data_IF_390867984359
#
_entry.id   IF_390867984359
#
_cell.length_a   1.000
_cell.length_b   1.000
_cell.length_c   1.000
_cell.angle_alpha   90.00
_cell.angle_beta   90.00
_cell.angle_gamma   90.00
#
_symmetry.space_group_name_H-M   'P 1'
#
loop_
_entity.id
_entity.type
_entity.pdbx_description
1 polymer ?
#
# COMPACT_ATOMS: atom_id res chain seq x y z
N UNK A 1 -24.90 6.85 -28.63
CA UNK A 1 -24.53 5.70 -27.66
C UNK A 1 -25.48 5.21 -26.93
N UNK A 2 -26.03 3.54 -26.77
CA UNK A 2 -26.34 3.43 -26.12
C UNK A 2 -25.89 2.29 -25.47
N UNK A 3 -25.77 1.32 -24.07
CA UNK A 3 -25.30 0.42 -23.57
C UNK A 3 -26.34 0.35 -22.22
N UNK A 4 -26.26 -1.42 -22.43
CA UNK A 4 -26.85 -1.86 -21.29
C UNK A 4 -25.81 -2.75 -20.01
N UNK A 5 -25.51 -2.07 -18.51
CA UNK A 5 -24.69 -3.01 -17.82
C UNK A 5 -25.46 -3.52 -17.08
N UNK A 6 -25.02 -4.73 -16.38
CA UNK A 6 -25.25 -5.05 -14.74
C UNK A 6 -24.62 -3.81 -13.76
N UNK A 7 -25.78 -4.06 -12.96
CA UNK A 7 -25.35 -2.75 -11.71
C UNK A 7 -24.29 -3.02 -11.05
N UNK A 8 -23.93 -4.73 -10.80
CA UNK A 8 -22.52 -4.81 -10.19
C UNK A 8 -21.41 -4.65 -10.82
N UNK A 9 -21.69 -5.11 -12.10
CA UNK A 9 -20.11 -5.01 -13.01
C UNK A 9 -19.67 -3.36 -12.96
N UNK A 10 -21.17 -2.81 -13.10
CA UNK A 10 -20.90 -1.02 -13.84
C UNK A 10 -20.36 -0.74 -11.90
N UNK A 11 -20.93 -1.47 -11.29
CA UNK A 11 -20.13 -0.39 -9.56
C UNK A 11 -18.40 -0.83 -9.28
N UNK A 12 -18.58 -1.92 -9.83
CA UNK A 12 -17.06 -2.34 -9.36
C UNK A 12 -15.98 -1.93 -10.51
N UNK A 13 -16.93 -1.73 -11.64
CA UNK A 13 -15.85 -0.69 -12.37
C UNK A 13 -15.44 0.37 -11.94
N UNK A 14 -16.65 1.71 -11.78
CA UNK A 14 -16.68 2.62 -11.42
C UNK A 14 -15.47 2.68 -9.59
N UNK A 15 -16.08 1.20 -8.66
CA UNK A 15 -14.57 1.40 -7.84
C UNK A 15 -13.32 1.80 -8.28
N UNK A 16 -12.84 0.21 -9.11
CA UNK A 16 -11.43 0.68 -9.26
C UNK A 16 -11.07 1.71 -10.11
N UNK A 17 -11.78 2.74 -10.41
CA UNK A 17 -11.26 3.57 -11.37
C UNK A 17 -11.52 4.88 -10.32
N UNK A 18 -12.59 4.40 -8.80
CA UNK A 18 -12.70 6.56 -8.20
C UNK A 18 -11.77 6.87 -7.78
N UNK A 19 -10.28 6.01 -7.47
CA UNK A 19 -9.30 6.74 -6.56
C UNK A 19 -8.62 7.76 -7.69
N UNK A 20 -8.70 7.35 -9.10
CA UNK A 20 -7.90 8.73 -9.92
C UNK A 20 -8.63 9.53 -10.13
N UNK A 21 -10.36 9.59 -9.59
CA UNK A 21 -11.10 10.74 -10.11
C UNK A 21 -11.51 11.66 -8.86
N UNK A 22 -11.02 11.19 -7.88
CA UNK A 22 -10.67 12.00 -6.13
C UNK A 22 -10.05 13.36 -6.39
N UNK A 23 -9.53 13.76 -6.99
CA UNK A 23 -8.30 14.74 -6.64
C UNK A 23 -9.06 16.07 -6.31
N UNK A 24 -8.59 16.88 -4.93
CA UNK A 24 -8.55 17.47 -4.02
C UNK A 24 -9.07 18.58 -5.80
N UNK A 25 -10.25 19.36 -5.39
CA UNK A 25 -10.51 20.47 -6.72
C UNK A 25 -9.19 21.72 -6.47
N UNK A 26 -8.69 21.72 -7.26
CA UNK A 26 -8.29 22.64 -7.94
C UNK A 26 -8.83 23.15 -9.43
N UNK A 27 -9.06 24.30 -9.52
CA UNK A 27 -10.46 25.03 -10.20
C UNK A 27 -9.92 24.87 -11.38
N UNK A 28 -9.32 23.73 -12.18
CA UNK A 28 -9.52 23.18 -13.49
C UNK A 28 -9.34 22.04 -13.87
N UNK A 29 -9.87 21.06 -12.86
CA UNK A 29 -9.36 19.38 -12.85
C UNK A 29 -10.49 19.03 -13.78
N UNK A 30 -11.00 18.21 -14.61
CA UNK A 30 -11.90 17.17 -15.35
C UNK A 30 -11.89 16.24 -14.10
N UNK A 31 -12.53 15.99 -12.86
CA UNK A 31 -12.39 14.85 -12.45
C UNK A 31 -13.71 14.49 -12.79
N UNK A 32 -13.69 13.26 -13.81
CA UNK A 32 -14.85 12.59 -14.48
C UNK A 32 -14.07 11.19 -14.59
N UNK A 33 -15.41 10.61 -15.20
CA UNK A 33 -15.04 9.37 -15.74
C UNK A 33 -15.13 9.52 -17.20
N UNK A 34 -14.06 8.81 -18.02
CA UNK A 34 -13.89 8.83 -19.47
C UNK A 34 -14.62 7.54 -19.36
N UNK A 35 -16.12 6.98 -20.37
CA UNK A 35 -16.45 5.67 -21.07
C UNK A 35 -16.43 5.70 -22.32
N UNK A 36 -15.74 5.04 -22.77
CA UNK A 36 -15.51 4.05 -23.96
C UNK A 36 -16.22 2.71 -24.11
N UNK A 37 -17.63 3.04 -25.02
CA UNK A 37 -18.11 1.77 -25.73
C UNK A 37 -17.45 1.32 -27.47
N UNK A 38 -16.80 0.31 -27.28
CA UNK A 38 -16.04 0.33 -28.45
C UNK A 38 -15.64 -1.09 -28.94
N UNK A 39 -15.57 -1.94 -29.92
CA UNK A 39 -14.84 -3.08 -29.97
C UNK A 39 -15.70 -3.88 -29.11
N UNK A 40 -16.89 -4.01 -28.63
CA UNK A 40 -17.42 -5.23 -28.19
C UNK A 40 -17.25 -5.29 -26.57
N UNK A 41 -16.19 -3.97 -25.91
CA UNK A 41 -16.20 -3.86 -24.57
C UNK A 41 -15.97 -2.32 -24.06
N UNK A 42 -17.04 -2.26 -23.04
CA UNK A 42 -16.65 -0.77 -22.49
C UNK A 42 -15.64 -0.67 -21.24
N UNK A 43 -14.81 0.46 -21.88
CA UNK A 43 -13.76 1.10 -21.25
C UNK A 43 -14.19 1.76 -19.89
N UNK A 44 -13.79 1.82 -18.97
CA UNK A 44 -13.45 3.03 -18.08
C UNK A 44 -12.61 3.79 -17.50
N UNK A 45 -11.91 5.03 -17.58
CA UNK A 45 -10.55 5.75 -17.17
C UNK A 45 -11.10 6.84 -16.15
N UNK A 46 -10.37 6.89 -14.99
CA UNK A 46 -9.80 8.01 -14.82
C UNK A 46 -8.74 8.80 -14.28
N UNK A 47 -8.61 9.78 -14.35
CA UNK A 47 -6.92 10.43 -14.10
C UNK A 47 -6.97 11.63 -13.60
N UNK A 48 -6.32 11.86 -12.68
CA UNK A 48 -5.83 13.04 -11.58
C UNK A 48 -4.63 13.55 -12.16
N UNK A 49 -3.64 13.29 -13.08
CA UNK A 49 -2.47 13.45 -13.61
C UNK A 49 -1.53 12.70 -12.24
N UNK A 50 -1.58 12.45 -11.39
CA UNK A 50 -0.34 11.66 -10.29
C UNK A 50 -1.19 9.93 -10.74
N UNK A 51 -2.54 9.55 -10.61
CA UNK A 51 -2.86 8.67 -10.59
C UNK A 51 -3.66 8.66 -12.24
N UNK A 52 -3.36 7.23 -13.21
CA UNK A 52 -4.34 7.08 -14.12
C UNK A 52 -5.18 5.66 -13.84
N UNK A 53 -6.12 5.21 -14.01
CA UNK A 53 -6.54 3.92 -13.60
C UNK A 53 -7.48 3.92 -14.84
N UNK A 54 -7.41 2.46 -15.86
CA UNK A 54 -8.26 2.28 -16.84
C UNK A 54 -8.82 1.09 -16.44
N UNK A 55 -10.28 0.12 -16.59
CA UNK A 55 -10.83 -0.94 -16.62
C UNK A 55 -11.30 -1.07 -17.47
N UNK A 56 -12.34 -2.65 -17.91
CA UNK A 56 -12.59 -2.54 -18.68
C UNK A 56 -13.89 -3.79 -17.37
N UNK A 57 -15.17 -2.84 -18.48
CA UNK A 57 -16.73 -3.81 -17.83
C UNK A 57 -17.52 -4.32 -18.92
N UNK A 58 -17.87 -5.53 -18.46
CA UNK A 58 -19.02 -6.47 -19.45
C UNK A 58 -19.63 -5.70 -19.28
N UNK A 59 -20.62 -5.68 -20.42
CA UNK A 59 -21.77 -4.45 -20.97
C UNK A 59 -22.29 -5.57 -22.57
N UNK A 60 -23.42 -5.14 -22.69
CA UNK A 60 -24.15 -4.95 -23.99
C UNK A 60 -24.42 -3.58 -24.18
N UNK A 61 -23.00 -3.55 -25.71
CA UNK A 61 -23.32 -2.40 -26.47
C UNK A 61 -24.42 -2.45 -27.70
N UNK A 62 -25.45 -1.83 -27.67
CA UNK A 62 -26.09 -1.68 -28.57
C UNK A 62 -25.90 -0.62 -29.84
N UNK A 63 -25.17 0.59 -29.01
CA UNK A 63 -24.70 1.76 -29.83
C UNK A 63 -23.19 2.26 -29.33
N UNK A 64 -22.43 2.31 -30.26
CA UNK A 64 -20.73 2.80 -29.96
C UNK A 64 -20.84 4.23 -29.23
N UNK A 65 -20.12 4.53 -28.54
CA UNK A 65 -19.68 6.07 -28.52
C UNK A 65 -19.10 6.41 -27.32
N UNK A 66 -18.56 6.84 -27.04
CA UNK A 66 -17.39 7.98 -25.70
C UNK A 66 -18.58 9.08 -25.40
N UNK A 67 -18.02 8.82 -23.73
CA UNK A 67 -18.67 10.38 -22.92
C UNK A 67 -17.94 10.35 -22.05
N UNK A 68 -17.66 11.79 -21.42
CA UNK A 68 -17.00 11.99 -19.91
C UNK A 68 -18.10 12.36 -19.40
N UNK A 69 -18.22 12.18 -18.12
CA UNK A 69 -19.11 12.59 -16.82
C UNK A 69 -18.46 13.16 -15.79
N UNK A 70 -19.00 13.95 -14.56
CA UNK A 70 -18.73 13.94 -13.41
C UNK A 70 -18.70 12.97 -12.61
N UNK A 71 -17.59 12.53 -12.12
CA UNK A 71 -16.96 11.27 -10.94
C UNK A 71 -18.02 11.07 -9.82
N UNK A 72 -18.30 11.89 -9.20
CA UNK A 72 -19.09 12.06 -8.17
C UNK A 72 -20.71 11.55 -7.86
N UNK A 73 -21.08 12.38 -9.34
CA UNK A 73 -22.54 12.28 -9.06
C UNK A 73 -23.08 10.91 -9.70
N UNK A 74 -22.15 10.55 -10.94
CA UNK A 74 -22.31 9.22 -11.57
C UNK A 74 -22.38 7.87 -9.96
N UNK A 75 -20.96 7.98 -9.57
CA UNK A 75 -21.20 6.91 -8.77
C UNK A 75 -21.86 6.78 -7.50
N UNK A 76 -22.11 8.04 -6.90
CA UNK A 76 -23.35 8.21 -5.97
C UNK A 76 -24.76 7.64 -6.56
N UNK A 77 -25.59 8.07 -7.72
CA UNK A 77 -25.96 7.56 -8.53
C UNK A 77 -26.29 6.07 -8.79
N UNK A 78 -25.32 5.73 -9.39
CA UNK A 78 -25.11 4.03 -9.25
C UNK A 78 -25.39 3.26 -8.12
N UNK A 79 -24.63 3.79 -6.67
CA UNK A 79 -24.61 3.30 -5.44
C UNK A 79 -26.16 3.07 -5.29
N UNK A 80 -26.80 4.18 -5.62
CA UNK A 80 -28.53 4.49 -5.23
C UNK A 80 -29.24 3.25 -5.80
N UNK A 81 -28.67 3.25 -6.94
CA UNK A 81 -29.63 2.06 -8.49
C UNK A 81 -30.36 1.19 -7.37
N UNK A 82 -31.14 0.36 -7.53
CA UNK A 82 -31.98 -1.43 -7.19
C UNK A 82 -30.74 -2.39 -8.29
N UNK A 83 -30.22 -2.83 -7.32
CA UNK A 83 -30.03 -4.31 -8.21
C UNK A 83 -30.91 -4.95 -9.81
N UNK A 84 -30.03 -4.78 -10.87
CA UNK A 84 -30.43 -4.85 -12.08
C UNK A 84 -29.99 -4.37 -13.33
N UNK A 85 -30.85 -4.39 -14.78
CA UNK A 85 -30.04 -3.90 -15.70
C UNK A 85 -29.93 -2.60 -15.55
N UNK A 86 -28.77 -1.73 -15.92
CA UNK A 86 -28.55 -0.38 -16.37
C UNK A 86 -28.30 0.15 -17.63
N UNK A 87 -29.45 1.04 -18.46
CA UNK A 87 -29.32 1.22 -19.41
C UNK A 87 -28.58 2.91 -19.56
N UNK A 88 -27.21 2.90 -19.98
CA UNK A 88 -26.94 4.37 -20.51
C UNK A 88 -27.23 4.88 -21.62
N UNK A 89 -27.70 5.97 -21.71
CA UNK A 89 -27.84 6.36 -23.74
C UNK A 89 -27.42 8.07 -23.32
N UNK A 90 -26.98 7.86 -24.20
CA UNK A 90 -26.59 9.73 -25.04
C UNK A 90 -27.11 9.65 -26.52
N UNK A 91 -28.01 10.52 -26.33
CA UNK A 91 -28.32 11.08 -28.44
C UNK A 91 -27.09 12.02 -28.66
N UNK A 92 -27.13 11.77 -30.19
CA UNK A 92 -25.78 12.43 -30.77
C UNK A 92 -25.65 13.70 -30.31
N UNK A 93 -26.87 14.47 -30.53
CA UNK A 93 -27.31 16.05 -30.61
C UNK A 93 -27.18 16.48 -28.95
N UNK A 94 -27.48 15.54 -27.83
CA UNK A 94 -27.53 15.88 -26.39
C UNK A 94 -26.73 15.71 -25.95
N UNK A 95 -25.62 17.01 -25.08
CA UNK A 95 -24.46 17.15 -24.00
C UNK A 95 -25.12 17.00 -22.89
N UNK A 96 -25.61 15.62 -22.62
CA UNK A 96 -26.83 14.82 -21.31
C UNK A 96 -26.97 13.12 -21.48
N UNK A 97 -26.75 12.34 -20.69
CA UNK A 97 -26.67 11.13 -20.30
C UNK A 97 -27.58 10.95 -19.64
N UNK A 98 -28.38 9.63 -19.61
CA UNK A 98 -29.53 9.24 -19.11
C UNK A 98 -28.93 7.76 -18.66
N UNK A 99 -29.03 7.35 -17.29
CA UNK A 99 -29.40 6.46 -16.65
C UNK A 99 -30.41 5.59 -15.91
N UNK A 100 -30.95 4.20 -16.34
CA UNK A 100 -32.42 4.00 -16.05
C UNK A 100 -32.25 2.73 -15.54
N UNK A 101 -32.93 2.60 -14.52
CA UNK A 101 -33.04 0.89 -14.15
C UNK A 101 -34.29 1.04 -13.44
N UNK A 102 -35.38 0.66 -14.05
CA UNK A 102 -36.42 0.09 -13.75
C UNK A 102 -37.21 1.55 -13.61
N UNK A 103 -37.99 1.82 -12.84
CA UNK A 103 -38.35 3.48 -11.99
C UNK A 103 -37.56 4.01 -12.36
N UNK A 104 -36.18 3.88 -11.75
CA UNK A 104 -34.69 4.62 -11.77
C UNK A 104 -34.35 5.41 -12.86
N UNK A 105 -34.39 6.98 -12.51
CA UNK A 105 -34.15 7.79 -13.57
C UNK A 105 -33.04 8.79 -13.41
N UNK A 106 -31.61 8.76 -13.67
CA UNK A 106 -31.33 9.88 -13.36
C UNK A 106 -30.31 10.65 -14.73
N UNK A 107 -30.45 11.41 -14.97
CA UNK A 107 -29.82 12.22 -16.05
C UNK A 107 -28.53 13.42 -16.06
N UNK A 108 -27.62 13.41 -16.43
CA UNK A 108 -26.40 14.07 -16.02
C UNK A 108 -26.00 14.92 -17.70
N UNK A 109 -25.17 16.42 -17.20
CA UNK A 109 -23.89 16.75 -18.53
C UNK A 109 -23.11 15.89 -18.87
N UNK A 110 -22.85 15.69 -19.65
CA UNK A 110 -21.44 15.14 -20.49
C UNK A 110 -20.74 16.16 -20.22
N UNK A 111 -19.53 16.06 -20.18
CA UNK A 111 -17.85 16.78 -20.65
C UNK A 111 -17.26 16.79 -21.96
N UNK A 112 -16.47 18.02 -22.42
CA UNK A 112 -15.57 17.52 -23.53
C UNK A 112 -14.79 16.73 -23.09
N UNK A 113 -14.73 15.59 -24.28
CA UNK A 113 -13.78 14.48 -24.10
C UNK A 113 -12.48 14.97 -24.86
N UNK A 114 -11.83 16.21 -25.37
CA UNK A 114 -10.65 16.64 -25.87
C UNK A 114 -10.07 17.08 -24.42
N UNK A 115 -10.57 17.72 -23.42
CA UNK A 115 -9.95 17.47 -22.05
C UNK A 115 -9.91 16.79 -20.78
N UNK A 116 -10.39 15.63 -21.09
CA UNK A 116 -10.11 14.57 -20.21
C UNK A 116 -8.85 13.64 -20.45
N UNK A 117 -8.29 13.94 -19.85
CA UNK A 117 -6.07 13.53 -19.46
C UNK A 117 -6.77 11.67 -19.78
N UNK A 118 -6.32 11.61 -21.16
CA UNK A 118 -7.08 9.92 -21.40
C UNK A 118 -5.42 9.04 -20.66
N UNK A 119 -5.53 8.06 -20.22
CA UNK A 119 -4.57 6.75 -19.81
C UNK A 119 -3.79 6.16 -20.67
N UNK A 120 -2.84 6.74 -21.19
CA UNK A 120 -2.24 6.01 -21.85
C UNK A 120 -1.21 5.16 -21.37
N UNK A 121 -1.32 3.45 -21.83
CA UNK A 121 -0.54 2.80 -21.09
C UNK A 121 1.20 2.98 -22.11
N UNK A 122 2.15 2.56 -21.20
CA UNK A 122 3.54 3.07 -21.17
C UNK A 122 3.79 1.90 -21.74
N UNK A 123 4.85 2.50 -23.35
CA UNK A 123 5.52 2.14 -24.30
C UNK A 123 6.89 1.03 -24.33
N UNK A 124 7.64 0.56 -24.40
CA UNK A 124 8.87 -0.02 -23.97
C UNK A 124 9.32 -0.15 -22.44
N UNK A 125 8.94 -0.72 -22.33
CA UNK A 125 8.98 -1.12 -20.47
C UNK A 125 9.36 -2.49 -20.29
N UNK A 126 9.88 -2.06 -19.32
CA UNK A 126 10.86 -3.66 -18.40
C UNK A 126 9.56 -3.55 -17.89
N UNK A 127 9.35 -5.33 -17.54
CA UNK A 127 8.58 -5.72 -16.45
C UNK A 127 9.15 -6.99 -15.20
N UNK A 128 7.81 -7.26 -14.80
CA UNK A 128 8.35 -8.57 -14.15
C UNK A 128 6.68 -8.64 -13.22
N UNK A 129 6.39 -10.20 -12.99
CA UNK A 129 5.13 -10.77 -12.70
C UNK A 129 5.11 -11.46 -11.60
N UNK A 130 4.30 -11.20 -10.47
CA UNK A 130 4.62 -11.60 -9.08
C UNK A 130 2.84 -11.68 -8.97
N UNK A 131 2.41 -13.03 -7.98
CA UNK A 131 1.50 -13.06 -7.33
C UNK A 131 0.98 -12.08 -6.68
N UNK A 132 -0.88 -11.90 -6.87
CA UNK A 132 -1.39 -10.84 -5.91
C UNK A 132 -1.53 -11.11 -4.68
N UNK A 133 -0.89 -12.31 -3.84
CA UNK A 133 -1.19 -13.08 -2.89
C UNK A 133 -0.01 -12.27 -2.32
N UNK A 134 1.41 -12.51 -2.84
CA UNK A 134 2.70 -12.15 -2.12
C UNK A 134 3.24 -10.59 -2.32
N UNK A 135 2.16 -10.06 -3.46
CA UNK A 135 2.94 -8.44 -3.32
C UNK A 135 1.96 -7.68 -2.49
N UNK A 136 0.36 -8.38 -2.04
CA UNK A 136 -0.12 -7.47 -0.77
C UNK A 136 0.63 -8.02 0.44
N UNK A 137 0.79 -9.14 0.76
CA UNK A 137 1.54 -9.63 2.19
C UNK A 137 3.04 -8.66 2.22
N UNK A 138 3.85 -8.35 1.13
CA UNK A 138 4.99 -7.69 0.75
C UNK A 138 4.94 -6.31 1.38
N UNK A 139 3.81 -5.27 0.70
CA UNK A 139 3.36 -3.94 0.74
C UNK A 139 3.33 -4.34 2.48
N UNK A 140 2.27 -4.75 2.97
CA UNK A 140 1.55 -5.05 4.38
C UNK A 140 2.81 -4.62 5.07
N UNK A 141 4.01 -6.44 4.96
CA UNK A 141 5.37 -6.31 5.76
C UNK A 141 6.19 -5.25 5.70
N UNK A 142 6.15 -4.24 4.77
CA UNK A 142 6.80 -2.96 4.14
C UNK A 142 6.31 -1.34 4.73
N UNK A 143 5.55 -1.38 4.21
CA UNK A 143 5.01 0.24 3.56
C UNK A 143 4.38 0.28 4.84
N UNK A 144 4.11 0.65 6.31
CA UNK A 144 3.80 0.57 7.56
C UNK A 144 5.32 1.38 7.54
N UNK A 145 6.39 0.93 7.21
CA UNK A 145 8.06 1.49 7.82
C UNK A 145 8.25 3.51 6.88
N UNK A 146 7.27 3.67 6.07
CA UNK A 146 7.81 4.87 5.44
C UNK A 146 7.33 5.99 6.47
N UNK A 147 7.75 6.95 5.95
CA UNK A 147 8.07 8.07 6.38
C UNK A 147 6.49 8.92 6.42
N UNK A 148 5.41 9.43 7.37
CA UNK A 148 4.92 10.31 7.00
C UNK A 148 5.05 11.90 6.52
N UNK A 149 6.32 12.09 7.28
CA UNK A 149 6.79 13.43 6.81
C UNK A 149 6.92 14.23 5.17
N UNK A 150 6.24 14.78 4.59
CA UNK A 150 5.89 15.51 3.61
C UNK A 150 7.59 15.91 2.98
N UNK A 151 8.02 16.74 4.55
CA UNK A 151 9.42 17.15 3.64
C UNK A 151 11.10 16.08 3.13
N UNK A 152 10.43 14.98 3.58
CA UNK A 152 11.98 14.17 3.20
C UNK A 152 10.41 12.91 2.36
N UNK A 153 10.48 13.48 1.09
CA UNK A 153 9.23 12.95 0.04
C UNK A 153 10.10 11.32 -0.11
N UNK A 154 11.12 11.43 -0.29
CA UNK A 154 11.66 10.06 -0.88
C UNK A 154 11.34 8.57 0.00
N UNK A 155 11.52 9.02 1.25
CA UNK A 155 10.66 8.09 2.81
C UNK A 155 9.25 8.17 2.87
N UNK A 156 8.43 8.73 2.17
CA UNK A 156 7.12 8.37 1.54
C UNK A 156 6.85 7.08 1.07
N UNK A 157 7.91 6.78 0.27
CA UNK A 157 7.52 5.61 -0.57
C UNK A 157 8.18 4.20 -0.10
N UNK A 158 8.34 3.46 -0.88
CA UNK A 158 8.93 1.65 -0.37
C UNK A 158 9.65 1.77 -2.11
N UNK A 159 11.24 1.62 -1.89
CA UNK A 159 11.86 1.14 -2.90
C UNK A 159 11.90 -0.16 -3.38
N UNK A 160 11.70 -0.45 -4.52
CA UNK A 160 11.59 -1.52 -5.27
C UNK A 160 12.82 -1.78 -6.14
N UNK A 161 13.56 -2.81 -5.66
CA UNK A 161 14.60 -3.59 -6.35
C UNK A 161 14.54 -5.11 -7.23
N UNK A 162 14.72 -5.01 -8.78
CA UNK A 162 14.09 -6.04 -9.21
C UNK A 162 15.38 -6.35 -9.79
N UNK A 163 16.09 -7.35 -9.89
CA UNK A 163 16.79 -8.10 -10.16
C UNK A 163 16.89 -9.87 -10.75
N UNK A 164 16.62 -10.33 -12.05
CA UNK A 164 16.61 -11.08 -12.65
C UNK A 164 15.26 -12.40 -11.87
N UNK A 165 15.22 -13.25 -11.03
CA UNK A 165 14.59 -13.73 -9.76
C UNK A 165 13.96 -13.16 -8.83
N UNK A 166 14.93 -12.11 -8.68
CA UNK A 166 14.76 -11.41 -7.13
C UNK A 166 14.01 -9.83 -7.13
N UNK A 167 13.38 -9.92 -6.32
CA UNK A 167 12.23 -8.68 -6.09
C UNK A 167 12.46 -8.32 -4.09
N UNK A 168 12.62 -7.36 -4.27
CA UNK A 168 12.77 -6.63 -2.47
C UNK A 168 11.83 -5.58 -2.58
N UNK A 169 11.07 -5.26 -1.77
CA UNK A 169 10.75 -4.01 -1.21
C UNK A 169 11.12 -3.68 -0.14
N UNK A 170 11.66 -2.51 0.20
CA UNK A 170 12.25 -1.97 1.33
C UNK A 170 11.85 -0.25 1.67
N UNK A 171 11.39 -0.36 2.39
CA UNK A 171 11.02 1.28 3.27
C UNK A 171 11.60 1.66 4.55
N UNK A 172 12.00 3.03 4.79
CA UNK A 172 12.81 3.77 5.77
C UNK A 172 11.92 5.10 5.90
N UNK A 173 11.92 5.52 7.28
CA UNK A 173 11.54 6.80 7.98
C UNK A 173 12.84 7.24 8.71
N UNK A 174 13.56 6.82 8.38
CA UNK A 174 15.25 6.95 9.04
C UNK A 174 15.30 6.44 10.61
N UNK A 175 14.57 5.73 11.11
CA UNK A 175 14.51 5.52 12.79
C UNK A 175 14.21 4.22 12.79
N UNK A 176 13.47 3.48 11.62
CA UNK A 176 13.19 2.01 10.83
C UNK A 176 13.18 1.91 9.57
N UNK A 177 13.64 0.46 9.77
CA UNK A 177 13.98 0.12 8.19
C UNK A 177 12.95 -1.34 8.21
N UNK A 178 12.15 -1.45 7.21
CA UNK A 178 11.38 -2.68 6.68
C UNK A 178 11.75 -3.04 5.48
N UNK A 179 12.58 -4.40 5.33
CA UNK A 179 12.66 -4.73 3.89
C UNK A 179 12.15 -6.10 3.72
N UNK A 180 11.59 -6.82 2.46
CA UNK A 180 10.89 -8.04 2.58
C UNK A 180 11.63 -8.53 1.02
N UNK A 181 11.94 -9.65 0.93
CA UNK A 181 12.48 -10.24 -0.33
C UNK A 181 11.88 -11.47 -0.66
N UNK A 182 11.25 -11.77 -2.29
CA UNK A 182 10.97 -13.08 -2.52
C UNK A 182 11.40 -12.97 -4.35
N UNK A 183 10.92 -14.55 -4.02
CA UNK A 183 11.53 -15.18 -5.69
C UNK A 183 10.74 -14.94 -6.59
N UNK A 184 10.71 -14.43 -7.73
CA UNK A 184 9.31 -13.99 -8.79
C UNK A 184 9.48 -15.52 -9.12
N UNK A 185 8.23 -15.71 -9.80
CA UNK A 185 7.86 -16.94 -10.81
C UNK A 185 8.95 -17.15 -11.92
N UNK A 186 9.09 -15.87 -12.85
CA UNK A 186 9.60 -15.92 -13.88
C UNK A 186 10.73 -14.83 -13.92
N UNK A 187 11.29 -14.86 -14.42
CA UNK A 187 12.84 -13.52 -15.01
C UNK A 187 12.17 -12.52 -15.66
N UNK A 188 12.90 -11.93 -14.50
CA UNK A 188 12.10 -10.13 -15.05
C UNK A 188 13.07 -9.90 -16.02
N UNK A 189 11.82 -8.82 -17.27
CA UNK A 189 12.66 -8.36 -18.36
C UNK A 189 14.01 -7.50 -18.21
N UNK A 190 14.19 -6.96 -16.96
CA UNK A 190 15.41 -6.26 -16.76
C UNK A 190 15.36 -5.91 -15.39
N UNK A 191 17.04 -5.60 -14.81
CA UNK A 191 16.96 -4.85 -13.75
C UNK A 191 15.93 -3.36 -13.52
N UNK A 192 15.50 -3.36 -12.22
CA UNK A 192 14.57 -2.39 -11.58
C UNK A 192 14.89 -1.88 -10.73
N UNK A 193 15.24 -0.63 -10.21
CA UNK A 193 15.48 0.34 -8.46
C UNK A 193 14.83 1.58 -9.01
N UNK A 194 13.40 1.69 -8.56
CA UNK A 194 12.56 2.78 -8.44
C UNK A 194 12.01 3.00 -6.77
N UNK A 195 11.52 4.27 -7.17
CA UNK A 195 10.63 4.23 -5.45
C UNK A 195 9.21 4.44 -5.46
N UNK A 196 7.78 4.02 -5.10
CA UNK A 196 6.72 3.95 -5.57
C UNK A 196 6.41 4.58 -4.11
N UNK A 197 4.69 5.31 -4.19
CA UNK A 197 4.58 6.25 -3.48
C UNK A 197 3.83 5.19 -2.13
N UNK A 198 4.14 4.62 -1.13
CA UNK A 198 3.37 3.89 -0.06
C UNK A 198 1.64 3.96 0.14
N UNK A 199 1.22 5.90 -0.22
CA UNK A 199 0.14 5.32 -0.35
C UNK A 199 -0.66 4.87 -1.69
N UNK A 200 0.12 5.37 -2.16
CA UNK A 200 -0.08 4.77 -3.87
C UNK A 200 -0.62 3.12 -3.52
N UNK A 201 0.67 2.47 -3.07
CA UNK A 201 0.73 1.39 -2.81
C UNK A 201 -0.38 0.77 -2.13
N UNK A 202 -0.84 0.84 -1.07
CA UNK A 202 -2.03 0.95 -0.75
C UNK A 202 -2.79 1.08 -1.57
N UNK A 203 -3.31 2.17 -2.61
CA UNK A 203 -4.41 1.88 -3.22
C UNK A 203 -4.35 0.82 -4.36
N UNK A 204 -3.10 0.44 -4.95
CA UNK A 204 -3.21 -0.50 -5.57
C UNK A 204 -3.54 -1.68 -4.92
N UNK A 205 -2.58 -2.02 -3.58
CA UNK A 205 -3.32 -3.66 -3.07
C UNK A 205 -4.60 -3.53 -2.71
N UNK A 206 -5.40 -2.91 -2.65
CA UNK A 206 -7.00 -2.74 -2.03
C UNK A 206 -7.73 -2.90 -3.76
N UNK A 207 -7.36 -3.21 -4.78
CA UNK A 207 -7.82 -3.59 -6.33
C UNK A 207 -7.47 -4.75 -6.53
N UNK A 208 -6.00 -5.13 -6.11
CA UNK A 208 -5.61 -6.81 -6.51
C UNK A 208 -7.02 -7.46 -5.82
N UNK A 209 -7.14 -8.53 -6.73
CA UNK A 209 -8.40 -9.57 -6.93
C UNK A 209 -7.41 -10.65 -5.58
N UNK A 210 -8.74 -11.18 -4.37
CA UNK A 210 -8.02 -12.02 -3.66
C UNK A 210 -8.24 -13.98 -3.98
N UNK A 211 -8.56 -13.70 -5.44
CA UNK A 211 -8.55 -14.85 -6.50
C UNK A 211 -6.70 -15.87 -6.56
N UNK A 212 -6.96 -17.34 -5.85
CA UNK A 212 -6.19 -18.00 -5.99
C UNK A 212 -5.74 -17.99 -7.54
N UNK A 213 -4.47 -17.56 -7.41
CA UNK A 213 -3.00 -17.91 -8.54
C UNK A 213 -3.42 -16.12 -9.38
N UNK A 214 -4.43 -15.34 -9.23
CA UNK A 214 -3.91 -14.34 -9.62
C UNK A 214 -2.69 -13.67 -9.35
N UNK A 215 -2.54 -12.96 -11.01
CA UNK A 215 -1.50 -11.97 -10.81
C UNK A 215 -0.86 -10.35 -10.83
N UNK A 216 0.08 -9.90 -10.21
CA UNK A 216 0.18 -8.15 -11.14
C UNK A 216 1.26 -8.29 -11.82
N UNK A 217 0.96 -7.48 -13.17
CA UNK A 217 2.01 -7.43 -13.99
C UNK A 217 3.02 -5.85 -13.30
N UNK A 218 4.25 -6.11 -12.88
CA UNK A 218 4.84 -4.84 -12.42
C UNK A 218 5.14 -3.84 -13.99
N UNK A 219 5.43 -3.06 -14.72
CA UNK A 219 6.03 -2.40 -15.89
C UNK A 219 6.23 -0.98 -14.63
N UNK A 220 7.45 -0.96 -15.82
CA UNK A 220 7.90 0.36 -15.51
C UNK A 220 8.93 0.88 -16.19
N UNK A 221 9.22 2.58 -16.15
CA UNK A 221 10.09 3.19 -17.00
C UNK A 221 11.05 4.05 -16.33
N UNK A 222 11.86 4.88 -16.62
CA UNK A 222 12.10 6.04 -15.91
C UNK A 222 11.79 6.68 -15.01
N UNK A 223 10.81 7.50 -15.44
CA UNK A 223 9.27 8.23 -14.63
C UNK A 223 8.38 7.45 -13.91
N UNK A 224 7.58 6.43 -14.66
CA UNK A 224 6.23 5.78 -13.96
C UNK A 224 6.28 4.26 -14.06
N UNK A 225 5.65 3.71 -13.33
CA UNK A 225 5.42 2.48 -12.88
C UNK A 225 3.60 2.51 -13.16
N UNK A 226 3.38 1.08 -13.61
CA UNK A 226 2.08 0.49 -13.89
C UNK A 226 1.90 -0.80 -13.17
N UNK A 227 0.71 -1.13 -12.74
CA UNK A 227 -0.08 -2.24 -12.24
C UNK A 227 -0.83 -2.72 -12.99
N UNK A 228 -0.81 -4.10 -13.88
CA UNK A 228 -1.68 -4.61 -14.24
C UNK A 228 -2.49 -5.62 -14.37
N UNK A 229 -3.48 -5.85 -13.74
CA UNK A 229 -4.45 -6.98 -12.97
C UNK A 229 -5.33 -7.56 -13.48
N UNK A 230 -6.24 -8.33 -13.97
CA UNK A 230 -7.56 -8.78 -14.60
C UNK A 230 -7.51 -8.25 -16.21
N UNK A 231 -8.63 -6.92 -15.68
CA UNK A 231 -8.89 -5.84 -16.79
C UNK A 231 -8.40 -4.39 -16.63
N UNK A 232 -7.41 -4.36 -15.07
CA UNK A 232 -7.30 -2.93 -14.67
C UNK A 232 -5.58 -2.81 -15.40
N UNK A 233 -5.33 -1.71 -15.37
CA UNK A 233 -4.07 -0.88 -15.81
C UNK A 233 -4.46 0.18 -14.50
N UNK A 234 -3.05 0.29 -13.63
CA UNK A 234 -3.05 1.55 -12.48
C UNK A 234 -1.72 1.75 -12.86
N UNK A 235 -1.19 3.23 -13.44
CA UNK A 235 -0.36 3.72 -13.88
C UNK A 235 -0.23 5.25 -12.88
N UNK A 236 0.98 5.14 -12.27
CA UNK A 236 1.51 6.73 -11.30
C UNK A 236 3.10 6.71 -11.30
N UNK A 237 3.32 7.96 -11.17
CA UNK A 237 4.54 8.87 -11.03
C UNK A 237 5.42 8.13 -9.96
N UNK A 238 6.71 8.04 -10.59
CA UNK A 238 7.71 7.27 -9.33
C UNK A 238 8.35 8.63 -8.54
N UNK A 239 8.52 8.57 -7.51
CA UNK A 239 9.29 9.12 -6.62
C UNK A 239 10.26 9.63 -7.14
N UNK A 240 10.97 11.08 -7.28
CA UNK A 240 12.20 11.09 -7.69
C UNK A 240 13.26 11.47 -6.34
N UNK A 241 14.45 10.89 -6.83
CA UNK A 241 15.36 10.66 -6.17
C UNK A 241 16.81 9.68 -5.68
N UNK A 242 17.37 9.47 -5.01
CA UNK A 242 18.63 8.01 -5.24
C UNK A 242 18.14 7.58 -3.88
N UNK A 243 17.03 6.83 -3.72
CA UNK A 243 17.27 6.15 -2.03
C UNK A 243 18.51 5.66 -1.72
N UNK A 244 18.89 5.72 -0.60
CA UNK A 244 20.06 5.07 0.43
C UNK A 244 19.92 4.24 0.36
N UNK A 245 21.39 3.45 0.46
CA UNK A 245 22.21 1.99 0.55
C UNK A 245 21.06 1.55 2.02
N UNK A 246 19.93 1.18 1.80
CA UNK A 246 19.77 0.57 3.45
C UNK A 246 20.08 -0.65 4.01
N UNK A 247 21.33 -1.57 3.01
CA UNK A 247 21.57 -2.63 3.26
C UNK A 247 22.62 -2.42 4.81
N UNK A 248 23.15 -0.85 4.77
CA UNK A 248 24.69 -0.47 5.82
C UNK A 248 23.76 -0.44 6.89
N UNK A 249 22.83 -0.48 7.39
CA UNK A 249 21.60 -0.38 8.55
C UNK A 249 21.17 -1.48 9.02
N UNK A 250 21.52 -2.51 8.54
CA UNK A 250 20.94 -3.65 8.77
C UNK A 250 22.42 -4.40 9.39
N UNK A 251 22.30 -4.29 10.77
CA UNK A 251 23.39 -5.37 11.84
C UNK A 251 23.60 -6.55 10.97
N UNK A 252 25.02 -6.31 10.76
CA UNK A 252 25.80 -8.09 10.63
C UNK A 252 26.26 -9.10 11.95
N UNK A 253 26.14 -8.07 13.45
CA UNK A 253 26.31 -8.46 14.55
C UNK A 253 25.46 -8.21 15.36
N UNK A 254 25.45 -9.33 16.65
CA UNK A 254 24.43 -9.21 17.86
C UNK A 254 25.22 -9.08 18.81
N UNK A 255 24.92 -8.74 20.34
CA UNK A 255 25.43 -8.95 21.52
C UNK A 255 24.48 -9.76 22.31
N UNK A 256 23.61 -9.86 21.98
CA UNK A 256 22.49 -10.91 22.65
C UNK A 256 21.41 -11.27 21.73
N UNK A 257 21.16 -12.70 22.02
CA UNK A 257 20.12 -13.04 20.68
C UNK A 257 19.10 -13.41 21.51
N UNK A 258 17.78 -13.27 21.41
CA UNK A 258 16.47 -13.15 22.37
C UNK A 258 15.39 -13.93 21.52
N UNK A 259 14.78 -14.49 21.53
CA UNK A 259 13.48 -15.72 21.11
C UNK A 259 12.50 -15.36 22.00
N UNK A 260 11.12 -14.66 21.38
CA UNK A 260 9.63 -14.18 22.20
C UNK A 260 8.77 -14.81 21.58
N UNK A 261 8.10 -14.97 22.07
CA UNK A 261 6.51 -15.11 21.51
C UNK A 261 6.29 -14.25 21.37
N UNK A 262 5.23 -13.83 19.73
CA UNK A 262 4.70 -12.65 19.24
C UNK A 262 3.88 -12.03 19.87
N UNK A 263 3.12 -12.88 20.26
CA UNK A 263 1.63 -12.86 21.13
C UNK A 263 1.73 -12.26 22.37
N UNK A 264 2.64 -12.98 22.96
CA UNK A 264 2.87 -12.50 24.99
C UNK A 264 3.83 -11.33 24.39
N UNK A 265 4.69 -11.10 23.35
CA UNK A 265 5.67 -9.44 23.46
C UNK A 265 4.44 -8.50 23.09
N UNK A 266 3.60 -8.69 22.01
CA UNK A 266 2.46 -8.07 21.47
C UNK A 266 1.72 -7.25 22.88
N UNK A 267 0.91 -8.21 23.82
CA UNK A 267 0.11 -7.70 24.98
C UNK A 267 0.99 -6.76 25.84
N UNK A 268 2.30 -7.36 26.23
CA UNK A 268 2.94 -6.84 27.13
C UNK A 268 3.30 -5.01 26.78
N UNK A 269 3.78 -5.24 25.66
CA UNK A 269 4.31 -3.58 25.10
C UNK A 269 2.42 -3.16 24.61
N UNK A 270 1.37 -3.37 24.39
CA UNK A 270 0.27 -3.13 24.54
C UNK A 270 0.04 -2.32 26.06
N UNK A 271 -0.03 -3.08 26.94
CA UNK A 271 0.13 -2.92 28.26
C UNK A 271 0.59 -1.60 29.56
N UNK A 272 1.88 -1.58 28.39
CA UNK A 272 3.04 -0.59 29.30
C UNK A 272 2.63 0.86 27.78
N UNK A 273 1.82 0.80 26.67
CA UNK A 273 1.93 1.97 25.56
C UNK A 273 1.30 2.92 26.35
N UNK A 274 0.04 2.92 27.15
CA UNK A 274 -0.60 4.27 27.48
C UNK A 274 0.31 5.14 28.27
N UNK A 275 1.33 4.37 28.98
CA UNK A 275 2.05 5.48 29.79
C UNK A 275 2.92 6.19 28.65
N UNK A 276 3.77 5.26 27.55
CA UNK A 276 4.73 5.65 26.52
C UNK A 276 4.01 7.26 25.44
N UNK A 277 2.61 7.16 25.49
CA UNK A 277 1.75 8.24 24.71
C UNK A 277 1.98 9.62 25.31
N UNK A 278 2.15 9.92 26.52
CA UNK A 278 2.12 10.73 27.46
C UNK A 278 4.10 11.39 27.30
N UNK A 279 5.13 10.68 26.78
CA UNK A 279 5.99 10.54 27.23
C UNK A 279 6.95 11.20 25.35
N UNK A 280 7.86 12.21 25.52
CA UNK A 280 8.56 12.56 23.97
C UNK A 280 9.33 11.55 23.63
N UNK A 281 8.74 11.32 22.59
CA UNK A 281 9.10 10.30 21.24
C UNK A 281 8.51 8.86 21.54
N UNK A 282 7.31 8.75 22.51
CA UNK A 282 6.81 7.74 22.66
C UNK A 282 7.48 6.41 23.05
N UNK A 283 8.75 6.39 23.95
CA UNK A 283 9.37 5.71 24.56
C UNK A 283 8.81 4.25 25.59
N UNK A 284 9.85 3.53 25.25
CA UNK A 284 9.15 2.53 26.04
C UNK A 284 10.94 1.86 26.69
N UNK A 285 11.03 1.37 27.35
CA UNK A 285 12.27 0.52 28.13
C UNK A 285 12.20 -1.17 28.47
N UNK A 286 13.34 -1.60 27.95
CA UNK A 286 13.18 -3.15 27.89
C UNK A 286 14.91 -3.76 28.82
N UNK A 287 14.48 -4.45 29.86
CA UNK A 287 15.31 -5.06 30.60
C UNK A 287 15.34 -6.67 30.08
N UNK A 288 16.28 -7.05 29.22
CA UNK A 288 16.37 -8.45 28.69
C UNK A 288 17.42 -9.15 29.96
N UNK A 289 16.76 -10.15 30.71
CA UNK A 289 17.48 -11.17 31.37
C UNK A 289 17.63 -12.07 30.92
N UNK A 290 18.35 -13.12 31.45
CA UNK A 290 18.35 -14.68 30.96
C UNK A 290 17.38 -15.05 30.57
N UNK A 291 16.46 -15.25 31.28
CA UNK A 291 14.81 -16.39 31.04
C UNK A 291 13.86 -15.14 30.87
N UNK A 292 13.69 -13.94 31.17
CA UNK A 292 12.62 -13.10 31.03
C UNK A 292 13.43 -11.38 30.46
N UNK A 293 12.22 -10.49 30.36
CA UNK A 293 11.92 -9.12 29.68
C UNK A 293 11.13 -8.47 30.75
N UNK A 294 11.84 -7.73 31.22
CA UNK A 294 11.10 -7.02 32.06
C UNK A 294 10.89 -5.48 30.82
N UNK A 295 9.29 -5.28 31.01
CA UNK A 295 9.11 -4.16 29.86
C UNK A 295 8.54 -3.36 30.68
N UNK A 296 8.94 -1.44 30.54
CA UNK A 296 8.44 -0.78 31.85
C UNK A 296 8.09 0.60 30.72
N UNK A 297 7.27 1.35 31.13
CA UNK A 297 7.66 3.29 31.07
C UNK A 297 7.19 3.81 32.83
N UNK A 298 7.89 4.72 32.41
CA UNK A 298 7.49 5.16 33.62
C UNK A 298 7.45 7.16 32.98
N UNK A 299 6.70 8.12 33.80
CA UNK A 299 6.10 9.61 33.51
C UNK A 299 6.06 10.21 34.94
N UNK A 300 6.65 10.83 35.49
CA UNK A 300 5.87 11.50 37.01
C UNK A 300 4.90 12.05 36.62
N UNK A 301 3.70 12.65 35.49
CA UNK A 301 2.97 13.36 35.44
C UNK A 301 1.65 12.30 34.84
N UNK A 302 2.05 11.08 35.19
CA UNK A 302 1.07 10.22 34.46
C UNK A 302 0.95 8.87 34.76
N UNK A 303 1.96 8.08 35.44
CA UNK A 303 2.54 7.18 36.44
C UNK A 303 3.46 6.45 35.69
N UNK A 304 3.73 5.03 36.12
CA UNK A 304 4.14 4.08 35.97
C UNK A 304 3.46 2.66 35.49
N UNK A 305 3.35 1.96 34.41
CA UNK A 305 3.32 0.65 33.85
C UNK A 305 4.58 -0.19 33.98
N UNK A 306 4.25 -1.56 34.18
CA UNK A 306 5.77 -2.29 34.25
C UNK A 306 4.82 -3.83 33.73
N UNK A 307 5.67 -4.99 33.03
CA UNK A 307 5.28 -5.97 33.23
C UNK A 307 6.15 -6.97 32.33
N UNK A 308 6.60 -8.23 33.05
CA UNK A 308 7.47 -9.46 32.73
C UNK A 308 6.95 -10.46 31.93
N UNK A 309 7.74 -11.06 30.79
CA UNK A 309 6.79 -12.27 29.65
C UNK A 309 8.42 -12.91 30.01
N UNK A 310 8.38 -14.31 29.66
CA UNK A 310 9.33 -15.31 29.22
C UNK A 310 9.94 -14.72 28.18
N UNK A 311 11.25 -15.53 27.97
CA UNK A 311 12.44 -15.34 26.98
C UNK A 311 13.41 -16.16 27.06
N UNK A 312 13.83 -16.73 25.97
CA UNK A 312 15.30 -16.97 25.78
C UNK A 312 16.25 -16.31 25.29
N UNK A 313 17.19 -16.03 26.52
CA UNK A 313 18.27 -15.18 25.95
C UNK A 313 19.39 -15.90 25.54
N UNK A 314 20.47 -15.72 24.47
CA UNK A 314 21.76 -16.04 24.53
C UNK A 314 22.52 -14.82 24.15
N UNK A 315 23.41 -14.66 25.19
CA UNK A 315 24.15 -13.77 25.00
C UNK A 315 24.57 -12.85 27.01
N UNK A 316 24.67 -11.58 26.77
CA UNK A 316 24.63 -11.20 27.84
C UNK A 316 22.99 -10.38 27.84
N UNK A 317 22.73 -9.54 29.49
CA UNK A 317 21.89 -8.95 29.96
C UNK A 317 22.25 -7.50 29.56
N UNK A 318 20.90 -7.14 28.69
CA UNK A 318 20.98 -5.51 28.13
C UNK A 318 19.76 -5.16 28.50
N UNK A 319 19.76 -3.46 29.16
CA UNK A 319 18.87 -2.76 28.65
C UNK A 319 18.75 -1.69 27.72
N UNK A 320 17.92 -1.14 27.31
CA UNK A 320 17.49 -0.61 25.69
C UNK A 320 16.15 0.17 26.01
N UNK A 321 16.43 1.15 25.02
CA UNK A 321 15.13 1.95 25.03
C UNK A 321 14.64 1.74 23.42
N UNK A 322 13.26 2.07 23.15
CA UNK A 322 12.85 2.13 21.59
C UNK A 322 11.72 2.83 22.07
N UNK A 323 11.24 3.50 20.56
CA UNK A 323 9.93 3.81 20.25
C UNK A 323 8.78 2.92 20.06
N UNK A 324 8.14 2.84 20.86
CA UNK A 324 7.14 1.95 21.35
C UNK A 324 6.06 1.41 20.35
N UNK A 325 6.02 2.61 19.40
CA UNK A 325 5.21 2.71 18.12
C UNK A 325 5.37 1.65 17.29
N UNK A 326 7.42 2.12 17.33
CA UNK A 326 7.73 0.98 16.27
C UNK A 326 8.09 -0.84 16.58
N UNK A 327 7.81 -0.65 18.06
CA UNK A 327 7.82 -2.38 18.13
C UNK A 327 6.11 -2.73 18.07
N UNK A 328 5.14 -2.11 18.28
CA UNK A 328 3.97 -2.47 17.83
C UNK A 328 3.79 -2.47 16.86
N UNK A 329 4.12 -1.59 15.57
CA UNK A 329 3.90 -2.33 14.40
C UNK A 329 4.76 -3.21 13.86
N UNK A 330 6.01 -3.47 14.35
CA UNK A 330 6.45 -4.92 13.48
C UNK A 330 5.69 -5.98 14.21
N UNK A 331 5.47 -6.05 16.20
CA UNK A 331 5.01 -7.23 16.01
C UNK A 331 3.53 -7.49 15.67
N UNK A 332 2.49 -6.22 15.30
CA UNK A 332 1.18 -6.12 14.29
C UNK A 332 1.42 -7.05 12.90
N UNK A 333 2.62 -6.88 12.27
CA UNK A 333 2.96 -7.24 11.00
C UNK A 333 3.74 -8.67 11.03
N UNK A 334 4.22 -9.11 12.23
CA UNK A 334 5.16 -10.49 11.98
C UNK A 334 3.88 -11.70 11.91
N UNK A 335 4.39 -12.02 11.82
CA UNK A 335 3.70 -14.09 10.94
C UNK A 335 4.35 -14.75 11.63
N UNK A 336 3.55 -16.28 12.20
CA UNK A 336 4.27 -17.16 13.02
C UNK A 336 4.12 -16.50 14.34
N UNK A 337 4.40 -17.29 15.49
CA UNK A 337 4.42 -17.47 16.66
C UNK A 337 5.54 -17.06 17.06
N UNK A 338 6.73 -17.11 17.06
CA UNK A 338 7.79 -16.57 17.27
C UNK A 338 8.85 -15.52 16.34
N UNK A 339 9.75 -14.66 17.45
CA UNK A 339 10.46 -13.56 16.35
C UNK A 339 11.58 -13.59 17.33
N UNK A 340 12.94 -13.70 16.60
CA UNK A 340 13.89 -13.55 16.85
C UNK A 340 14.90 -12.36 16.80
N UNK A 341 14.99 -11.60 17.52
CA UNK A 341 15.43 -10.03 18.47
C UNK A 341 16.89 -10.18 18.26
N UNK A 342 17.94 -9.91 17.42
CA UNK A 342 19.28 -9.87 17.34
C UNK A 342 19.40 -7.98 17.86
N UNK A 343 19.75 -8.16 19.54
CA UNK A 343 20.08 -7.24 20.25
C UNK A 343 21.44 -6.58 20.10
N UNK A 344 21.85 -5.29 19.86
CA UNK A 344 23.24 -4.56 20.29
C UNK A 344 23.12 -3.67 21.58
N UNK A 345 24.39 -3.59 22.58
CA UNK A 345 24.12 -2.77 23.49
C UNK A 345 23.63 -1.48 22.81
N UNK A 346 24.76 -0.79 21.88
CA UNK A 346 24.54 0.76 21.62
C UNK A 346 24.40 0.64 19.95
N UNK A 347 23.27 -0.26 19.66
CA UNK A 347 23.23 0.04 18.03
C UNK A 347 21.81 -0.17 17.86
N UNK A 348 21.21 -0.48 16.41
CA UNK A 348 19.69 -1.13 15.87
C UNK A 348 19.40 -2.22 16.59
N UNK A 349 18.64 -2.38 16.39
CA UNK A 349 17.79 -4.13 16.43
C UNK A 349 17.41 -4.45 15.48
N UNK A 350 17.84 -5.66 15.32
CA UNK A 350 17.36 -6.67 13.92
C UNK A 350 16.20 -7.45 14.48
N UNK A 351 15.05 -7.27 13.96
CA UNK A 351 13.61 -8.56 14.34
C UNK A 351 13.61 -9.47 12.74
N UNK A 352 13.62 -10.00 13.45
CA UNK A 352 13.62 -11.39 12.08
C UNK A 352 12.72 -12.52 12.46
N UNK A 353 11.50 -13.01 11.63
CA UNK A 353 11.19 -14.40 11.83
C UNK A 353 11.42 -15.62 11.63
N UNK A 354 11.33 -16.20 12.66
CA UNK A 354 11.92 -17.69 12.64
C UNK A 354 11.46 -18.59 11.23
N UNK A 355 10.17 -18.07 10.50
CA UNK A 355 9.73 -18.92 9.73
C UNK A 355 9.96 -18.20 8.11
N UNK A 356 10.12 -17.01 8.24
CA UNK A 356 10.52 -16.17 6.96
C UNK A 356 11.85 -15.20 7.20
N UNK A 357 12.70 -15.91 7.50
CA UNK A 357 14.40 -15.25 7.18
C UNK A 357 14.39 -14.22 6.24
N UNK A 358 13.39 -14.32 4.98
CA UNK A 358 13.35 -13.34 3.93
C UNK A 358 13.09 -11.61 4.14
N UNK A 359 12.30 -11.66 5.52
CA UNK A 359 11.61 -10.63 6.15
C UNK A 359 12.53 -9.91 7.16
N UNK A 360 13.18 -8.83 7.16
CA UNK A 360 14.16 -8.01 7.71
C UNK A 360 13.27 -6.95 8.42
N UNK A 361 13.20 -6.58 9.76
CA UNK A 361 12.78 -5.28 10.38
C UNK A 361 14.29 -4.89 11.24
N UNK A 362 14.12 -3.63 10.78
CA UNK A 362 15.32 -2.84 11.88
C UNK A 362 14.98 -1.62 12.55
N UNK A 363 15.24 -1.32 14.14
CA UNK A 363 15.14 -0.49 14.65
C UNK A 363 15.71 0.38 14.76
N UNK A 364 16.01 1.88 15.33
CA UNK A 364 17.10 2.49 16.29
C UNK A 364 16.70 2.53 17.63
N UNK A 365 17.89 2.65 18.58
CA UNK A 365 17.14 2.95 19.74
C UNK A 365 16.88 4.33 20.60
N UNK A 366 16.32 4.44 20.96
CA UNK A 366 16.30 5.79 21.55
C UNK A 366 17.23 6.19 22.79
N UNK A 367 17.23 7.76 23.30
CA UNK A 367 18.23 7.92 24.23
C UNK A 367 17.26 7.92 25.50
N UNK A 368 17.47 6.97 26.23
CA UNK A 368 16.89 6.80 27.33
C UNK A 368 16.33 8.36 28.55
N UNK A 369 15.52 8.10 29.12
CA UNK A 369 15.89 9.87 30.06
C UNK A 369 16.47 9.30 30.80
N UNK A 370 17.64 9.67 31.47
CA UNK A 370 18.39 9.51 32.86
C UNK A 370 17.79 10.03 33.85
#
# INVERSE_FOLDING_TARGET
>A
MRVIFDKTELSDAIDRVQRAAQAKITSNTNNGYFIAAENGKVELQANDYTIGIKTSCPAMIEEKGIIVIAASQLQSTIRMMPAGDIVMEKKKEENMVSFTCGSYFARFPTRDINEFPEVKEMEHTNHATVSCQDFKEMTGQVSFATASDKQKPLFTGVLFEIDQYRFIMAATNTHRLAAKEITLPEEASAKGRFVVSGSILSDVVRLLPDEEGSTVEISWSKNHVAFTFGSTYFITSLLNGEYPDYHRVIPTHHDALVTVNVHDFQEAVRFVSPISSGVDYHTINFIFHEDAVEIYEEDPAIGRSSTSIPIKLEGEPIKITYNCNYIEDILKHSEGETVILHLQKNGPLLVEQEEDKAYQYVVTPMRGRH
#
